data_IF_444278867170
#
_entry.id   IF_444278867170
#
_cell.length_a   1.000
_cell.length_b   1.000
_cell.length_c   1.000
_cell.angle_alpha   90.00
_cell.angle_beta   90.00
_cell.angle_gamma   90.00
#
_symmetry.space_group_name_H-M   'P 1'
#
loop_
_entity.id
_entity.type
_entity.pdbx_description
1 polymer ?
#
# COMPACT_ATOMS: atom_id res chain seq x y z
N UNK A 1 -32.03 -23.58 15.50
CA UNK A 1 -31.56 -22.30 15.72
C UNK A 1 -30.53 -21.90 14.72
N UNK A 2 -30.82 -20.97 13.23
CA UNK A 2 -30.11 -20.58 12.80
C UNK A 2 -28.58 -19.79 13.04
N UNK A 3 -27.70 -20.77 12.55
CA UNK A 3 -26.08 -20.19 12.44
C UNK A 3 -26.10 -19.36 12.06
N UNK A 4 -26.21 -17.63 12.15
CA UNK A 4 -26.10 -16.70 11.50
C UNK A 4 -24.65 -16.65 11.12
N UNK A 5 -24.24 -16.08 9.92
CA UNK A 5 -22.66 -15.94 10.51
C UNK A 5 -21.93 -15.04 10.64
N UNK A 6 -20.92 -14.34 10.67
CA UNK A 6 -20.52 -13.61 10.64
C UNK A 6 -21.25 -11.98 9.79
N UNK A 7 -20.66 -12.78 8.65
CA UNK A 7 -20.84 -11.74 7.79
C UNK A 7 -22.46 -11.34 7.29
N UNK A 8 -22.90 -12.07 7.54
CA UNK A 8 -24.81 -12.08 7.62
C UNK A 8 -25.06 -10.81 8.82
N UNK A 9 -24.43 -11.45 9.31
CA UNK A 9 -24.33 -10.06 11.17
C UNK A 9 -24.08 -9.12 10.85
N UNK A 10 -22.88 -8.76 9.96
CA UNK A 10 -22.50 -7.19 9.54
C UNK A 10 -23.09 -6.77 8.68
N UNK A 11 -23.74 -7.52 7.61
CA UNK A 11 -24.58 -6.81 7.06
C UNK A 11 -26.07 -6.56 7.67
N UNK A 12 -26.96 -7.14 9.07
CA UNK A 12 -28.08 -7.06 9.27
C UNK A 12 -27.73 -5.83 10.51
N UNK A 13 -27.00 -5.74 11.58
CA UNK A 13 -26.61 -4.91 12.22
C UNK A 13 -25.37 -3.97 11.57
N UNK A 14 -26.21 -2.58 10.80
CA UNK A 14 -24.99 -1.25 11.06
C UNK A 14 -23.82 -0.93 11.88
N UNK A 15 -22.82 -0.46 11.90
CA UNK A 15 -22.27 0.19 12.70
C UNK A 15 -22.99 1.60 13.84
N UNK A 16 -23.91 2.68 12.92
CA UNK A 16 -24.75 2.95 13.70
C UNK A 16 -25.27 2.91 14.46
N UNK A 17 -26.05 1.74 14.17
CA UNK A 17 -26.93 1.23 14.95
C UNK A 17 -26.67 0.41 16.13
N UNK A 18 -25.43 -0.32 16.06
CA UNK A 18 -24.58 -1.03 17.07
C UNK A 18 -24.05 -0.02 18.22
N UNK A 19 -23.57 1.54 17.46
CA UNK A 19 -22.90 2.26 18.58
C UNK A 19 -24.16 2.83 19.52
N UNK A 20 -24.89 3.09 18.91
CA UNK A 20 -26.25 3.28 19.73
C UNK A 20 -27.13 2.08 20.89
N UNK A 21 -26.96 1.21 20.50
CA UNK A 21 -27.36 0.10 21.63
C UNK A 21 -26.10 -0.07 22.62
N UNK A 22 -24.87 0.31 21.79
CA UNK A 22 -23.70 -0.12 23.03
C UNK A 22 -23.46 1.22 23.68
N UNK A 23 -24.32 2.45 23.97
CA UNK A 23 -24.52 3.55 24.26
C UNK A 23 -23.61 4.42 23.97
N UNK A 24 -22.37 4.35 22.88
CA UNK A 24 -20.98 5.10 22.57
C UNK A 24 -21.31 6.77 22.32
N UNK A 25 -20.88 7.59 23.10
CA UNK A 25 -20.99 8.63 22.88
C UNK A 25 -20.50 9.25 21.94
N UNK A 26 -20.88 11.02 21.89
CA UNK A 26 -20.55 11.04 20.64
C UNK A 26 -21.36 11.47 19.05
N UNK A 27 -21.26 12.01 18.25
CA UNK A 27 -22.00 12.11 17.12
C UNK A 27 -21.73 10.93 16.60
N UNK A 28 -22.85 10.22 15.96
CA UNK A 28 -23.09 9.12 15.40
C UNK A 28 -22.81 9.25 13.83
N UNK A 29 -21.99 8.64 12.76
CA UNK A 29 -22.15 9.40 11.45
C UNK A 29 -23.55 8.37 10.64
N UNK A 30 -23.93 9.05 10.20
CA UNK A 30 -25.22 8.63 9.16
C UNK A 30 -24.76 8.24 7.97
N UNK A 31 -23.70 8.11 7.13
CA UNK A 31 -23.54 8.52 6.02
C UNK A 31 -21.81 8.25 5.64
N UNK A 32 -21.69 7.27 4.91
CA UNK A 32 -19.83 6.69 4.71
C UNK A 32 -19.23 7.98 4.09
N UNK A 33 -18.17 8.27 4.87
CA UNK A 33 -17.08 9.22 4.66
C UNK A 33 -17.60 10.64 5.91
N UNK A 34 -18.34 10.64 6.22
CA UNK A 34 -18.71 11.63 7.15
C UNK A 34 -17.69 11.47 8.49
N UNK A 35 -17.15 12.56 8.73
CA UNK A 35 -15.87 12.32 9.64
C UNK A 35 -16.31 13.30 10.71
N UNK A 36 -16.31 12.56 12.02
CA UNK A 36 -17.24 13.16 13.87
C UNK A 36 -15.85 12.43 14.39
N UNK A 37 -15.47 13.62 15.61
CA UNK A 37 -14.68 13.31 16.83
C UNK A 37 -14.64 11.70 17.06
N UNK A 38 -13.59 11.04 17.32
CA UNK A 38 -13.33 9.86 17.80
C UNK A 38 -14.29 8.91 18.99
N UNK A 39 -14.69 8.05 18.65
CA UNK A 39 -15.50 7.16 19.77
C UNK A 39 -14.64 7.30 20.79
N UNK A 40 -12.92 7.22 20.64
CA UNK A 40 -12.30 6.79 21.70
C UNK A 40 -11.45 8.03 22.02
N UNK A 41 -11.98 8.93 22.27
CA UNK A 41 -10.96 10.27 23.19
C UNK A 41 -9.88 9.93 24.19
N UNK A 42 -9.59 8.92 24.38
CA UNK A 42 -9.06 8.03 24.88
C UNK A 42 -7.32 8.03 24.69
N UNK A 43 -7.56 7.78 22.85
CA UNK A 43 -6.30 7.72 22.20
C UNK A 43 -5.99 8.58 21.74
N UNK A 44 -6.27 9.58 22.03
CA UNK A 44 -6.00 11.09 21.55
C UNK A 44 -5.65 12.23 22.69
N UNK A 45 -4.12 12.29 22.66
CA UNK A 45 -3.38 13.54 23.63
C UNK A 45 -4.19 14.65 24.11
N UNK A 46 -4.88 15.22 23.19
CA UNK A 46 -5.50 16.39 23.31
C UNK A 46 -7.01 16.49 22.59
N UNK A 47 -7.61 15.41 23.22
CA UNK A 47 -9.32 14.75 22.67
C UNK A 47 -9.34 15.17 21.51
N UNK A 48 -9.05 14.39 20.27
CA UNK A 48 -9.53 14.67 18.91
C UNK A 48 -10.56 15.98 18.34
N UNK A 49 -9.83 17.01 19.03
CA UNK A 49 -10.14 18.31 18.42
C UNK A 49 -10.70 18.60 17.05
N UNK A 50 -9.79 17.71 15.74
CA UNK A 50 -9.87 17.96 14.58
C UNK A 50 -10.44 16.37 14.18
N UNK A 51 -11.93 16.40 13.80
CA UNK A 51 -12.21 15.24 13.44
C UNK A 51 -11.74 14.12 12.71
N UNK A 52 -11.48 13.14 12.66
CA UNK A 52 -10.59 12.20 12.16
C UNK A 52 -11.13 11.21 12.57
N UNK A 53 -12.53 10.62 12.91
CA UNK A 53 -13.19 9.24 13.02
C UNK A 53 -14.69 8.85 11.49
N UNK A 54 -14.51 8.26 10.94
CA UNK A 54 -15.41 7.88 10.21
C UNK A 54 -15.92 6.66 10.20
N UNK A 55 -16.92 6.19 9.49
CA UNK A 55 -17.53 5.65 8.83
C UNK A 55 -17.52 5.07 7.45
N UNK A 56 -16.94 3.89 7.21
CA UNK A 56 -17.10 3.64 5.12
C UNK A 56 -17.66 2.10 5.04
N UNK A 57 -17.75 1.94 4.08
CA UNK A 57 -17.91 0.56 3.47
C UNK A 57 -19.26 -0.07 3.57
N UNK A 58 -20.37 1.43 3.55
CA UNK A 58 -21.92 0.82 3.70
C UNK A 58 -21.87 0.69 5.34
N UNK A 59 -21.39 1.87 6.05
CA UNK A 59 -21.65 1.73 7.52
C UNK A 59 -21.05 0.85 8.12
N UNK A 60 -20.13 -0.62 7.45
CA UNK A 60 -19.67 -1.86 8.04
C UNK A 60 -18.42 -1.60 9.13
N UNK A 61 -17.77 -0.92 8.69
CA UNK A 61 -16.16 -0.60 9.06
C UNK A 61 -16.77 1.05 9.58
N UNK A 62 -15.37 1.01 10.76
CA UNK A 62 -14.97 2.30 10.83
C UNK A 62 -13.53 2.51 10.95
N UNK A 63 -13.30 3.82 10.94
CA UNK A 63 -11.15 3.99 10.94
C UNK A 63 -11.09 5.34 11.65
N UNK A 64 -10.53 5.33 12.60
CA UNK A 64 -10.00 7.17 12.95
C UNK A 64 -8.44 7.26 12.39
N UNK A 65 -8.34 8.20 11.69
CA UNK A 65 -7.31 8.62 10.64
C UNK A 65 -6.20 9.42 11.92
N UNK A 66 -6.56 9.85 12.66
CA UNK A 66 -5.71 10.29 13.48
C UNK A 66 -4.64 9.28 14.61
N UNK A 67 -5.49 8.90 15.43
CA UNK A 67 -5.49 7.26 16.09
C UNK A 67 -4.78 6.06 15.79
N UNK A 68 -5.16 5.91 14.34
CA UNK A 68 -5.32 4.45 13.51
C UNK A 68 -6.30 3.29 14.21
N UNK A 69 -7.04 3.55 15.02
CA UNK A 69 -8.04 2.84 14.66
C UNK A 69 -9.10 2.22 13.80
N UNK A 70 -8.75 0.68 13.65
CA UNK A 70 -10.23 0.48 12.49
C UNK A 70 -10.78 -0.59 13.23
N UNK A 71 -11.96 -0.93 12.09
CA UNK A 71 -12.27 -2.30 12.72
C UNK A 71 -14.06 -2.20 12.01
N UNK A 72 -14.77 -3.47 12.21
CA UNK A 72 -15.92 -3.55 12.18
C UNK A 72 -17.05 -3.81 13.13
N UNK A 73 -18.04 -4.50 13.19
CA UNK A 73 -18.87 -4.57 14.42
C UNK A 73 -18.40 -5.18 15.19
N UNK A 74 -17.69 -6.47 15.50
CA UNK A 74 -17.09 -7.11 16.31
C UNK A 74 -15.62 -6.19 16.90
N UNK A 75 -14.82 -5.73 16.73
CA UNK A 75 -14.33 -5.26 17.17
C UNK A 75 -14.41 -3.71 17.91
N UNK A 76 -16.03 -3.07 17.37
CA UNK A 76 -16.51 -1.99 18.28
C UNK A 76 -16.67 -2.56 19.37
N UNK A 77 -17.52 -3.59 19.76
CA UNK A 77 -17.84 -4.37 20.86
C UNK A 77 -16.88 -4.71 21.47
N UNK A 78 -15.56 -5.41 21.13
CA UNK A 78 -14.37 -5.92 21.58
C UNK A 78 -14.00 -4.55 22.38
N UNK A 79 -14.03 -3.63 22.27
CA UNK A 79 -13.51 -2.01 22.50
C UNK A 79 -14.38 -1.71 23.24
N UNK A 80 -15.55 -1.60 23.27
CA UNK A 80 -16.69 -0.57 23.89
C UNK A 80 -16.51 -1.55 25.26
N UNK A 81 -16.63 -2.77 25.11
CA UNK A 81 -16.76 -3.67 26.23
C UNK A 81 -15.47 -4.27 27.29
N UNK A 82 -14.55 -3.98 26.62
CA UNK A 82 -13.56 -4.42 27.16
C UNK A 82 -13.47 -5.97 26.82
N UNK A 83 -13.42 -6.64 25.99
CA UNK A 83 -13.64 -8.10 26.03
C UNK A 83 -12.97 -8.93 24.87
N UNK A 84 -12.44 -9.88 25.07
CA UNK A 84 -11.94 -10.27 24.03
C UNK A 84 -12.91 -10.95 23.23
N UNK A 85 -11.95 -10.95 21.88
CA UNK A 85 -12.17 -10.54 20.28
C UNK A 85 -13.39 -11.96 19.99
N UNK A 86 -12.87 -12.97 20.41
CA UNK A 86 -13.81 -14.39 20.49
C UNK A 86 -15.44 -14.02 20.94
N UNK A 87 -15.48 -13.08 22.17
CA UNK A 87 -16.89 -13.08 22.52
C UNK A 87 -17.26 -12.01 22.32
N UNK A 88 -16.82 -10.99 21.30
CA UNK A 88 -17.16 -9.97 20.94
C UNK A 88 -17.97 -10.17 20.10
N UNK A 89 -17.19 -11.20 18.98
CA UNK A 89 -17.77 -11.46 17.78
C UNK A 89 -19.16 -12.51 17.92
N UNK A 90 -19.35 -13.33 19.02
CA UNK A 90 -20.34 -13.88 19.53
C UNK A 90 -21.07 -13.13 19.97
N UNK A 91 -21.18 -11.91 20.80
CA UNK A 91 -22.59 -11.17 21.19
C UNK A 91 -22.86 -10.21 19.79
N UNK A 92 -22.12 -9.68 19.11
CA UNK A 92 -22.25 -9.16 18.03
C UNK A 92 -23.16 -10.26 17.10
N UNK A 93 -22.88 -11.41 16.49
CA UNK A 93 -24.08 -12.62 16.04
C UNK A 93 -25.38 -12.19 16.63
N UNK A 94 -25.05 -12.55 17.62
CA UNK A 94 -26.67 -12.45 19.21
C UNK A 94 -27.65 -11.54 18.56
N UNK A 95 -26.27 -10.28 18.84
CA UNK A 95 -27.28 -8.81 18.69
C UNK A 95 -27.99 -8.26 17.16
N UNK A 96 -27.65 -9.15 16.02
CA UNK A 96 -27.91 -9.02 14.92
C UNK A 96 -28.80 -10.20 14.59
N UNK A 97 -28.72 -11.11 15.36
CA UNK A 97 -29.61 -12.31 15.27
C UNK A 97 -31.07 -12.18 16.00
N UNK A 98 -31.41 -10.79 16.81
CA UNK A 98 -32.77 -10.58 17.77
C UNK A 98 -32.91 -9.33 16.82
N UNK A 99 -32.61 -8.54 16.06
CA UNK A 99 -33.19 -7.82 15.11
C UNK A 99 -33.08 -8.29 13.65
N UNK A 100 -34.49 -7.98 13.46
CA UNK A 100 -35.18 -8.41 11.88
C UNK A 100 -35.87 -6.68 11.22
N UNK A 101 -34.82 -6.17 10.46
CA UNK A 101 -35.38 -5.45 9.89
C UNK A 101 -35.33 -5.87 8.34
N UNK A 102 -36.54 -5.78 7.51
CA UNK A 102 -36.90 -6.32 6.58
C UNK A 102 -35.40 -6.04 5.47
N UNK A 103 -34.91 -7.12 4.90
CA UNK A 103 -33.77 -6.86 4.49
C UNK A 103 -34.08 -5.83 3.21
N UNK A 104 -33.23 -4.76 3.28
CA UNK A 104 -33.03 -4.14 2.51
C UNK A 104 -31.66 -4.69 1.58
N UNK A 105 -32.12 -5.58 0.86
CA UNK A 105 -30.62 -6.11 0.01
C UNK A 105 -29.63 -5.12 -0.44
N UNK A 106 -29.09 -5.11 1.09
CA UNK A 106 -27.30 -4.81 0.68
C UNK A 106 -27.12 -5.38 -0.59
N UNK A 107 -27.05 -5.10 -1.86
CA UNK A 107 -26.26 -5.03 -2.96
C UNK A 107 -24.88 -3.96 -2.52
N UNK A 108 -23.54 -4.70 -1.91
CA UNK A 108 -22.46 -4.04 -2.35
C UNK A 108 -22.27 -3.25 -3.23
N UNK A 109 -22.17 -1.90 -3.25
CA UNK A 109 -22.15 -1.41 -4.49
C UNK A 109 -20.60 -2.06 -4.76
N UNK A 110 -20.41 -2.97 -5.51
CA UNK A 110 -18.90 -3.09 -6.33
C UNK A 110 -18.76 -1.76 -6.69
N UNK A 111 -18.33 -0.96 -6.61
CA UNK A 111 -17.70 -0.11 -7.45
C UNK A 111 -17.26 -0.60 -7.91
N UNK A 112 -17.57 -0.92 -9.14
CA UNK A 112 -16.93 -1.82 -10.72
C UNK A 112 -15.82 -0.54 -10.22
N UNK A 113 -14.08 -0.71 -10.11
CA UNK A 113 -12.85 -0.26 -10.17
C UNK A 113 -12.88 0.11 -11.54
N UNK A 114 -12.80 1.23 -11.68
CA UNK A 114 -12.73 2.39 -12.97
C UNK A 114 -11.54 1.65 -13.96
N UNK A 115 -11.23 0.74 -15.10
CA UNK A 115 -10.21 0.49 -15.36
C UNK A 115 -9.20 1.45 -15.23
N UNK A 116 -7.97 1.29 -15.34
CA UNK A 116 -6.33 2.02 -15.34
C UNK A 116 -6.54 2.53 -16.92
N UNK A 117 -6.56 3.84 -16.67
CA UNK A 117 -6.78 4.22 -17.90
C UNK A 117 -4.95 5.24 -18.49
N UNK A 118 -3.82 4.47 -19.00
CA UNK A 118 -2.76 4.72 -19.40
C UNK A 118 -3.04 5.61 -20.40
N UNK A 119 -2.14 6.94 -20.61
CA UNK A 119 -1.77 8.33 -21.42
C UNK A 119 -1.72 7.38 -22.85
N UNK A 120 -2.29 8.04 -24.19
CA UNK A 120 -2.65 7.23 -25.28
C UNK A 120 -1.04 6.68 -25.45
N UNK A 121 -0.30 7.59 -25.52
CA UNK A 121 1.32 7.61 -26.30
C UNK A 121 2.14 7.17 -25.16
N UNK A 122 1.59 5.91 -23.91
CA UNK A 122 2.75 4.96 -23.61
C UNK A 122 3.19 4.19 -24.44
N UNK A 123 4.99 3.85 -24.14
CA UNK A 123 5.59 3.44 -24.58
C UNK A 123 6.48 2.77 -23.99
N UNK A 124 7.78 1.81 -24.66
CA UNK A 124 8.80 1.20 -23.63
C UNK A 124 10.02 2.06 -23.20
N UNK A 125 9.90 3.37 -24.34
CA UNK A 125 11.29 4.13 -23.79
C UNK A 125 11.95 4.12 -25.11
N UNK A 126 12.50 5.51 -25.65
CA UNK A 126 13.66 5.90 -26.09
C UNK A 126 15.18 5.35 -25.54
N UNK A 127 16.36 5.08 -26.16
CA UNK A 127 17.32 5.51 -25.75
C UNK A 127 17.61 6.79 -25.19
N UNK A 128 17.48 7.75 -25.39
CA UNK A 128 17.55 9.01 -24.97
C UNK A 128 16.96 9.65 -23.31
N UNK A 129 15.77 8.92 -23.50
CA UNK A 129 14.83 8.47 -22.64
C UNK A 129 15.43 7.64 -20.81
N UNK A 130 16.00 6.92 -21.47
CA UNK A 130 16.47 5.63 -20.73
C UNK A 130 18.01 6.60 -20.14
N UNK A 131 18.45 6.89 -21.28
CA UNK A 131 19.68 7.77 -20.09
C UNK A 131 19.41 8.90 -19.67
N UNK A 132 18.44 9.61 -20.06
CA UNK A 132 17.78 10.97 -19.13
C UNK A 132 17.61 10.48 -17.56
N UNK A 133 16.73 9.36 -17.89
CA UNK A 133 16.30 8.54 -16.33
C UNK A 133 17.05 8.25 -15.74
N UNK A 134 18.11 7.32 -15.93
CA UNK A 134 19.22 7.03 -15.56
C UNK A 134 20.55 8.36 -14.91
N UNK A 135 20.44 8.89 -15.42
CA UNK A 135 21.20 10.45 -15.02
C UNK A 135 20.31 11.00 -14.31
N UNK A 136 19.32 11.43 -14.27
CA UNK A 136 18.27 12.30 -13.36
C UNK A 136 18.25 11.53 -11.94
N UNK A 137 18.57 10.09 -11.67
CA UNK A 137 18.20 9.08 -10.57
C UNK A 137 19.44 8.38 -10.32
N UNK A 138 20.50 8.30 -10.97
CA UNK A 138 21.88 8.24 -10.55
C UNK A 138 22.17 6.60 -10.97
N UNK A 139 20.95 6.20 -11.72
CA UNK A 139 20.91 4.88 -11.89
C UNK A 139 21.84 4.08 -13.24
N UNK A 140 22.01 3.04 -13.88
CA UNK A 140 22.57 2.41 -14.71
C UNK A 140 21.83 2.67 -16.08
N UNK A 141 21.85 2.50 -16.96
CA UNK A 141 21.31 2.67 -18.33
C UNK A 141 20.55 1.23 -18.07
N UNK A 142 21.22 0.28 -18.23
CA UNK A 142 20.99 -1.47 -18.01
C UNK A 142 19.74 -1.34 -17.23
N UNK A 143 20.04 -1.19 -16.49
CA UNK A 143 18.46 -1.09 -14.82
C UNK A 143 17.67 -0.55 -15.51
N UNK A 144 17.20 0.50 -15.57
CA UNK A 144 16.15 1.57 -16.49
C UNK A 144 15.73 0.57 -17.58
N UNK A 145 16.51 0.35 -18.77
CA UNK A 145 16.23 -0.72 -19.68
C UNK A 145 15.81 -2.25 -19.40
N UNK A 146 16.11 -2.68 -18.20
CA UNK A 146 16.00 -4.15 -17.81
C UNK A 146 13.84 -4.13 -17.23
N UNK A 147 14.53 -2.78 -16.59
CA UNK A 147 12.76 -2.36 -15.98
C UNK A 147 11.65 -2.33 -16.92
N UNK A 148 11.99 -1.50 -18.31
CA UNK A 148 11.66 -1.10 -19.75
C UNK A 148 11.04 -2.66 -19.74
N UNK A 149 12.05 -3.43 -20.41
CA UNK A 149 12.11 -5.02 -20.44
C UNK A 149 11.04 -5.87 -19.69
N UNK A 150 11.15 -5.75 -18.44
CA UNK A 150 10.11 -6.36 -17.39
C UNK A 150 8.83 -5.95 -17.80
N UNK A 151 8.80 -4.71 -18.58
CA UNK A 151 7.10 -4.47 -18.68
C UNK A 151 6.71 -3.44 -17.25
N UNK A 152 7.55 -3.19 -16.41
CA UNK A 152 7.46 -2.30 -14.82
C UNK A 152 7.65 -0.67 -15.14
N UNK A 153 8.18 -0.45 -16.29
CA UNK A 153 8.81 0.88 -16.52
C UNK A 153 8.56 1.29 -17.76
N UNK A 154 7.81 2.24 -18.26
CA UNK A 154 7.21 3.48 -19.35
C UNK A 154 7.45 4.59 -19.17
N UNK A 155 7.42 5.06 -20.78
CA UNK A 155 7.08 6.63 -20.98
C UNK A 155 6.11 6.91 -21.22
N UNK A 156 5.97 8.52 -21.29
CA UNK A 156 4.79 9.02 -22.22
C UNK A 156 4.27 9.96 -21.36
N UNK A 157 3.05 10.55 -21.84
CA UNK A 157 3.00 12.64 -21.34
C UNK A 157 1.77 12.36 -20.48
N UNK A 158 2.05 12.65 -19.13
CA UNK A 158 0.81 12.96 -18.27
C UNK A 158 0.52 14.68 -18.05
N UNK A 159 -0.68 15.11 -18.13
CA UNK A 159 -1.22 16.40 -18.27
C UNK A 159 0.24 17.37 -18.58
N UNK A 160 0.29 17.06 -19.62
CA UNK A 160 1.17 17.77 -20.35
C UNK A 160 2.84 17.90 -20.43
N UNK A 161 3.45 17.21 -19.24
CA UNK A 161 4.60 16.91 -18.57
C UNK A 161 5.15 15.32 -19.29
N UNK A 162 6.89 15.43 -19.68
CA UNK A 162 6.98 14.19 -20.02
C UNK A 162 7.15 13.46 -18.77
N UNK A 163 7.27 12.53 -19.20
CA UNK A 163 7.14 11.34 -17.66
C UNK A 163 7.72 9.65 -17.91
N UNK A 164 8.05 9.21 -17.03
CA UNK A 164 8.68 8.35 -16.88
C UNK A 164 6.93 7.54 -15.29
N UNK A 165 6.46 6.46 -16.11
CA UNK A 165 5.82 5.95 -15.09
C UNK A 165 5.84 4.39 -14.97
N UNK A 166 5.61 4.04 -13.96
CA UNK A 166 6.02 2.87 -13.04
C UNK A 166 4.46 2.22 -12.80
N UNK A 167 4.55 1.01 -13.21
CA UNK A 167 2.89 -0.33 -13.74
C UNK A 167 3.45 -1.62 -13.94
N UNK A 168 2.27 -2.39 -13.70
CA UNK A 168 2.71 -3.54 -14.72
C UNK A 168 1.72 -3.81 -15.84
N UNK A 169 1.92 -5.35 -16.21
CA UNK A 169 1.04 -5.68 -17.26
C UNK A 169 -0.05 -6.17 -17.14
N UNK A 170 -0.28 -5.87 -15.56
CA UNK A 170 -1.84 -6.57 -15.25
C UNK A 170 -2.64 -5.46 -14.90
N UNK A 171 -2.18 -4.35 -15.41
CA UNK A 171 -3.03 -2.94 -15.70
C UNK A 171 -3.81 -2.71 -14.43
N UNK A 172 -3.34 -2.91 -12.87
CA UNK A 172 -4.00 -2.61 -11.90
C UNK A 172 -3.44 -1.39 -11.16
N UNK A 173 -2.49 -0.75 -11.22
CA UNK A 173 -1.79 -0.02 -10.57
C UNK A 173 -0.68 0.58 -11.85
N UNK A 174 -0.79 1.70 -11.81
CA UNK A 174 0.53 2.70 -12.34
C UNK A 174 0.91 4.46 -11.63
N UNK A 175 1.48 4.86 -11.46
CA UNK A 175 1.46 6.28 -11.35
C UNK A 175 2.66 6.72 -11.91
N UNK A 176 3.08 8.03 -12.52
CA UNK A 176 4.13 8.71 -13.18
C UNK A 176 4.44 9.35 -12.25
N UNK A 177 5.63 10.20 -12.91
CA UNK A 177 6.96 10.84 -12.02
C UNK A 177 7.25 11.59 -13.80
N UNK A 178 7.61 12.83 -13.70
CA UNK A 178 8.30 13.60 -14.53
C UNK A 178 9.46 13.39 -14.54
N UNK A 179 9.89 13.76 -16.21
CA UNK A 179 11.67 13.23 -16.69
C UNK A 179 12.38 14.54 -16.00
N UNK A 180 12.13 15.86 -15.92
CA UNK A 180 12.57 16.76 -15.56
C UNK A 180 13.10 16.62 -13.83
N UNK A 181 12.24 15.59 -13.14
CA UNK A 181 12.31 15.76 -11.71
C UNK A 181 11.23 16.42 -11.11
N UNK A 182 10.74 17.66 -11.50
CA UNK A 182 9.91 18.52 -10.84
C UNK A 182 8.42 17.98 -10.39
N UNK A 183 8.09 18.60 -9.89
CA UNK A 183 6.67 18.42 -8.85
C UNK A 183 5.69 19.06 -10.14
N UNK A 184 4.11 17.77 -10.04
CA UNK A 184 3.33 18.22 -10.91
C UNK A 184 2.31 19.54 -10.07
N UNK A 185 1.98 20.64 -11.08
CA UNK A 185 1.37 21.38 -10.35
C UNK A 185 -0.22 21.32 -9.94
N UNK A 186 -0.67 21.63 -9.10
CA UNK A 186 -1.83 21.77 -8.77
C UNK A 186 -2.64 21.83 -9.73
N UNK A 187 -3.85 20.49 -10.11
CA UNK A 187 -5.15 20.12 -10.80
C UNK A 187 -5.94 20.10 -10.56
N UNK A 188 -7.23 20.81 -10.81
CA UNK A 188 -8.39 20.76 -9.69
C UNK A 188 -8.32 20.61 -8.26
N UNK A 189 -8.83 19.40 -7.69
CA UNK A 189 -8.64 19.60 -6.21
C UNK A 189 -7.35 19.05 -5.84
N UNK A 190 -6.51 18.55 -6.93
CA UNK A 190 -5.31 17.84 -6.41
C UNK A 190 -3.95 19.04 -6.29
N UNK A 191 -3.35 18.69 -5.04
CA UNK A 191 -2.14 19.20 -4.63
C UNK A 191 -1.01 19.59 -5.74
N UNK A 192 0.07 20.12 -5.78
CA UNK A 192 1.63 19.90 -5.69
C UNK A 192 1.42 18.58 -5.30
N UNK A 193 2.59 18.21 -6.41
CA UNK A 193 2.93 16.51 -5.93
C UNK A 193 4.14 15.86 -6.94
N UNK A 194 4.89 15.30 -6.27
CA UNK A 194 6.06 14.62 -6.86
C UNK A 194 5.54 13.45 -7.60
N UNK A 195 4.48 13.03 -7.11
CA UNK A 195 3.92 11.46 -8.14
C UNK A 195 2.62 11.60 -8.61
N UNK A 196 2.23 11.59 -9.23
CA UNK A 196 0.59 11.42 -10.01
C UNK A 196 0.32 9.90 -9.98
N UNK A 197 -0.48 9.40 -9.31
CA UNK A 197 -1.56 7.99 -9.56
C UNK A 197 -2.41 8.43 -10.86
N UNK A 198 -2.16 6.98 -11.33
CA UNK A 198 -2.85 7.00 -12.82
C UNK A 198 -4.51 6.32 -12.44
N UNK A 199 -5.23 7.43 -13.02
CA UNK A 199 -6.65 6.93 -12.95
C UNK A 199 -7.21 5.76 -12.76
N UNK A 200 -7.61 5.10 -11.97
CA UNK A 200 -8.07 3.50 -11.84
C UNK A 200 -7.21 2.55 -11.10
N UNK A 201 -5.99 3.21 -10.75
CA UNK A 201 -4.70 2.41 -9.60
C UNK A 201 -5.77 2.06 -8.46
N UNK A 202 -5.01 0.28 -8.10
CA UNK A 202 -4.73 -0.06 -7.17
C UNK A 202 -3.55 0.09 -6.44
N UNK A 203 -3.25 1.09 -5.36
CA UNK A 203 -2.39 1.04 -4.88
C UNK A 203 -1.87 0.10 -3.97
N UNK A 204 -3.10 -1.20 -3.48
CA UNK A 204 -2.85 -2.19 -2.66
C UNK A 204 -2.15 -3.47 -3.79
N UNK A 205 -2.06 -3.17 -5.09
CA UNK A 205 -1.59 -3.92 -6.09
C UNK A 205 0.06 -3.75 -5.57
N UNK A 206 0.95 -4.96 -5.90
CA UNK A 206 2.19 -4.67 -5.87
C UNK A 206 2.23 -4.92 -7.17
N UNK A 207 3.04 -3.65 -7.55
CA UNK A 207 3.72 -3.63 -9.21
C UNK A 207 5.70 -4.24 -9.35
N UNK A 208 4.94 -4.87 -10.85
CA UNK A 208 6.41 -6.01 -10.47
C UNK A 208 6.17 -7.24 -10.31
N UNK A 209 4.96 -7.62 -9.99
CA UNK A 209 4.93 -8.67 -9.27
C UNK A 209 4.33 -9.95 -10.58
N UNK A 210 4.07 -9.97 -11.91
CA UNK A 210 3.90 -10.02 -13.20
C UNK A 210 5.17 -11.15 -13.76
N UNK A 211 5.59 -11.64 -13.50
CA UNK A 211 6.84 -12.18 -13.90
C UNK A 211 7.14 -13.94 -13.02
N UNK A 212 5.99 -13.25 -11.96
CA UNK A 212 5.94 -14.79 -11.08
C UNK A 212 4.68 -15.72 -12.09
N UNK A 213 4.23 -15.10 -12.56
CA UNK A 213 2.93 -16.26 -12.99
C UNK A 213 3.73 -16.59 -14.37
N UNK A 214 4.53 -16.45 -14.98
CA UNK A 214 4.88 -16.70 -16.30
C UNK A 214 6.02 -17.40 -15.97
N UNK A 215 7.52 -17.62 -15.15
CA UNK A 215 8.62 -18.06 -14.38
C UNK A 215 8.46 -18.07 -13.03
N UNK A 216 7.44 -19.03 -12.65
CA UNK A 216 7.47 -19.01 -11.17
C UNK A 216 8.89 -19.11 -10.65
N UNK A 217 9.23 -20.25 -10.93
CA UNK A 217 10.72 -21.30 -10.85
C UNK A 217 11.92 -20.22 -10.86
N UNK A 218 12.23 -19.03 -11.70
CA UNK A 218 12.92 -18.37 -12.02
C UNK A 218 13.09 -17.54 -10.48
N UNK A 219 11.99 -16.72 -9.93
CA UNK A 219 11.88 -15.96 -9.01
C UNK A 219 11.98 -16.72 -7.56
N UNK A 220 13.22 -17.29 -7.03
CA UNK A 220 12.28 -17.77 -5.71
C UNK A 220 12.64 -16.51 -4.20
N UNK A 221 13.08 -15.55 -4.73
CA UNK A 221 13.43 -13.88 -3.48
C UNK A 221 12.11 -12.79 -4.26
N UNK A 222 11.88 -12.14 -3.40
CA UNK A 222 11.50 -11.40 -3.53
C UNK A 222 12.11 -9.64 -3.29
N UNK A 223 12.35 -9.15 -3.59
CA UNK A 223 12.85 -7.69 -3.17
C UNK A 223 11.30 -6.80 -3.34
N UNK A 224 10.86 -6.52 -2.12
CA UNK A 224 9.69 -5.42 -1.97
C UNK A 224 9.81 -4.22 -1.37
N UNK A 225 9.65 -3.38 -2.27
CA UNK A 225 10.10 -1.85 -1.96
C UNK A 225 8.99 -0.91 -1.50
N UNK A 226 9.17 0.47 -1.38
CA UNK A 226 7.82 1.53 -1.44
C UNK A 226 8.11 2.60 -2.42
N UNK A 227 7.39 2.31 -3.34
CA UNK A 227 7.68 3.54 -4.45
C UNK A 227 7.99 3.70 -5.60
N UNK A 228 7.78 4.00 -6.60
CA UNK A 228 8.25 3.47 -7.91
C UNK A 228 9.85 4.33 -8.16
N UNK A 229 10.60 4.99 -7.49
CA UNK A 229 11.84 5.51 -7.83
C UNK A 229 12.70 4.27 -7.22
N UNK A 230 12.35 3.57 -5.46
CA UNK A 230 12.76 2.19 -5.14
C UNK A 230 13.02 0.80 -6.16
N UNK A 231 11.76 1.11 -6.66
CA UNK A 231 11.56 -0.01 -7.91
C UNK A 231 12.71 -0.18 -9.19
N UNK A 232 13.06 0.70 -9.45
CA UNK A 232 13.87 1.53 -10.33
C UNK A 232 15.34 1.37 -9.84
N UNK A 233 15.59 1.41 -8.37
CA UNK A 233 16.92 1.68 -7.42
C UNK A 233 17.00 0.21 -7.34
N UNK A 234 16.06 -0.86 -7.18
CA UNK A 234 16.09 -2.08 -7.07
C UNK A 234 16.53 -2.87 -7.91
N UNK A 235 16.53 -2.62 -8.97
CA UNK A 235 16.67 -2.90 -10.88
C UNK A 235 18.30 -2.39 -10.68
N UNK A 236 18.75 -1.74 -10.33
CA UNK A 236 19.85 -1.05 -10.27
C UNK A 236 20.59 -1.77 -9.51
N UNK A 237 20.93 -1.44 -8.15
CA UNK A 237 21.46 -2.78 -7.53
C UNK A 237 20.97 -4.23 -7.87
N UNK A 238 20.21 -5.05 -7.86
CA UNK A 238 20.52 -6.26 -8.36
C UNK A 238 21.35 -6.44 -9.63
N UNK A 239 21.60 -5.77 -10.55
CA UNK A 239 22.77 -5.33 -11.60
C UNK A 239 24.02 -5.29 -11.02
N UNK A 240 24.29 -4.56 -10.47
CA UNK A 240 25.65 -3.82 -9.62
C UNK A 240 25.91 -5.49 -8.81
N UNK A 241 25.03 -5.86 -8.17
CA UNK A 241 25.73 -7.28 -7.31
C UNK A 241 25.32 -8.47 -7.75
N UNK A 242 25.19 -8.46 -9.55
CA UNK A 242 24.69 -9.86 -9.64
C UNK A 242 23.92 -10.62 -9.47
N UNK A 243 22.75 -10.15 -8.92
CA UNK A 243 21.56 -10.88 -8.28
C UNK A 243 20.58 -11.35 -9.35
N UNK A 244 20.05 -12.54 -9.57
CA UNK A 244 19.49 -12.71 -10.95
C UNK A 244 17.85 -13.80 -10.18
N UNK A 245 17.74 -14.36 -9.41
CA UNK A 245 17.21 -14.82 -8.52
C UNK A 245 16.40 -13.80 -7.69
N UNK A 246 16.24 -12.60 -7.97
CA UNK A 246 15.41 -12.12 -6.74
C UNK A 246 14.75 -11.25 -7.47
N UNK A 247 12.95 -11.19 -7.65
CA UNK A 247 12.19 -10.23 -7.91
C UNK A 247 11.70 -8.67 -7.67
N UNK A 248 11.97 -7.75 -7.93
CA UNK A 248 11.94 -6.19 -7.37
C UNK A 248 10.00 -6.04 -7.51
N UNK A 249 9.74 -5.96 -6.37
CA UNK A 249 8.10 -5.40 -6.40
C UNK A 249 7.99 -4.05 -5.61
N UNK A 250 7.39 -3.28 -5.70
CA UNK A 250 6.84 -2.25 -5.27
C UNK A 250 5.62 -2.04 -4.78
N UNK A 251 5.20 -1.70 -3.87
CA UNK A 251 4.23 -1.06 -3.19
C UNK A 251 3.88 0.53 -3.20
N UNK A 252 2.61 1.25 -4.42
CA UNK A 252 2.43 2.37 -4.54
C UNK A 252 2.10 3.15 -3.48
N UNK A 253 2.25 2.76 -2.00
CA UNK A 253 1.88 3.55 -1.16
C UNK A 253 2.08 2.75 0.02
N UNK A 254 2.10 3.06 1.13
CA UNK A 254 2.43 2.78 2.81
C UNK A 254 1.77 2.30 3.61
N UNK A 255 0.74 3.03 3.77
CA UNK A 255 -0.87 2.84 3.99
C UNK A 255 -1.42 1.77 3.85
N UNK A 256 -1.37 0.70 2.16
CA UNK A 256 -2.19 -0.07 1.45
C UNK A 256 -1.70 -1.65 2.04
N UNK A 257 -3.05 -2.15 2.35
CA UNK A 257 -2.78 -3.76 2.35
C UNK A 257 -2.46 -4.11 1.44
N UNK A 258 -1.67 -5.30 0.97
CA UNK A 258 -1.54 -6.25 -0.37
C UNK A 258 -2.85 -6.65 -0.59
N UNK A 259 -2.95 -6.57 -1.90
CA UNK A 259 -3.57 -7.54 -2.67
C UNK A 259 -4.10 -8.84 -2.44
N UNK A 260 -5.18 -9.36 -2.57
CA UNK A 260 -5.31 -10.73 -1.49
C UNK A 260 -5.06 -11.43 -2.92
N UNK A 261 -5.24 -10.96 -4.00
CA UNK A 261 -4.87 -12.20 -5.16
C UNK A 261 -2.90 -11.93 -5.55
N UNK A 262 -2.78 -10.93 -5.20
CA UNK A 262 -1.31 -10.88 -5.41
C UNK A 262 -0.49 -11.35 -4.11
N UNK A 263 -0.86 -11.42 -2.70
CA UNK A 263 -0.39 -12.03 -1.90
C UNK A 263 -0.33 -13.59 -2.30
N UNK A 264 -1.19 -14.01 -2.66
CA UNK A 264 -0.72 -15.78 -3.02
C UNK A 264 0.33 -15.87 -3.80
N UNK A 265 1.17 -15.01 -4.98
CA UNK A 265 2.12 -15.12 -5.35
C UNK A 265 3.39 -14.76 -4.70
N UNK A 266 3.39 -14.53 -3.04
CA UNK A 266 4.84 -14.83 -2.07
C UNK A 266 4.49 -15.73 -1.38
N UNK A 267 3.29 -16.67 -1.41
CA UNK A 267 3.56 -18.46 -0.91
C UNK A 267 5.24 -18.93 -1.31
N UNK A 268 5.52 -19.17 -0.10
CA UNK A 268 6.70 -20.35 -0.80
C UNK A 268 8.03 -19.18 -1.15
N UNK A 269 8.64 -17.80 -0.96
CA UNK A 269 9.10 -17.42 -1.52
C UNK A 269 9.68 -16.18 0.01
N UNK A 270 11.05 -15.89 -0.38
CA UNK A 270 11.61 -15.51 0.90
C UNK A 270 11.60 -13.83 0.33
N UNK A 271 11.02 -13.47 1.49
CA UNK A 271 10.54 -11.54 0.73
C UNK A 271 11.46 -10.85 1.74
N UNK A 272 12.17 -9.88 1.25
CA UNK A 272 13.06 -9.20 1.90
C UNK A 272 12.47 -7.84 1.71
N UNK A 273 11.65 -6.94 2.77
CA UNK A 273 11.07 -5.43 2.91
C UNK A 273 12.02 -4.25 3.01
N UNK A 274 12.13 -3.75 1.97
CA UNK A 274 13.30 -2.37 2.01
C UNK A 274 12.25 -1.66 2.08
N UNK A 275 11.72 -0.72 2.98
CA UNK A 275 10.97 0.03 3.33
C UNK A 275 11.74 1.67 3.50
N UNK A 276 10.90 2.87 3.17
CA UNK A 276 11.23 4.19 3.79
C UNK A 276 11.75 3.73 5.42
N UNK A 277 13.23 4.95 5.69
CA UNK A 277 13.17 5.34 7.16
C UNK A 277 12.48 5.72 8.43
N UNK A 278 11.44 6.17 7.64
CA UNK A 278 10.36 7.29 8.72
C UNK A 278 9.15 6.35 8.83
N UNK A 279 8.85 6.55 9.90
CA UNK A 279 7.75 6.37 10.65
C UNK A 279 6.68 5.72 9.55
N UNK A 280 6.09 6.07 8.53
CA UNK A 280 5.45 5.65 7.76
C UNK A 280 5.90 4.47 7.36
N UNK A 281 6.97 4.46 6.76
CA UNK A 281 7.48 3.24 6.32
C UNK A 281 7.67 1.91 7.53
N UNK A 282 8.14 2.10 8.52
CA UNK A 282 7.86 1.15 9.63
C UNK A 282 6.55 0.62 9.90
N UNK A 283 5.60 1.35 9.92
CA UNK A 283 4.55 0.82 10.31
C UNK A 283 4.12 0.10 9.03
N UNK A 284 4.21 0.38 7.62
CA UNK A 284 4.05 -0.32 6.21
C UNK A 284 4.31 -2.10 6.54
N UNK A 285 5.65 -1.63 7.00
CA UNK A 285 6.74 -3.04 7.19
C UNK A 285 5.86 -4.13 8.53
N UNK A 286 5.35 -3.51 9.21
CA UNK A 286 4.81 -4.18 10.21
C UNK A 286 3.20 -4.73 9.76
N UNK A 287 2.26 -4.01 8.92
CA UNK A 287 1.45 -4.78 8.06
C UNK A 287 1.62 -5.51 7.09
N UNK A 288 2.68 -5.26 6.38
CA UNK A 288 3.12 -6.06 5.44
C UNK A 288 4.05 -7.59 5.46
N UNK A 289 4.49 -7.68 7.05
CA UNK A 289 5.17 -8.61 7.30
C UNK A 289 3.84 -9.05 7.95
N UNK A 290 2.86 -8.85 8.57
CA UNK A 290 1.98 -9.58 8.68
C UNK A 290 1.38 -10.71 7.38
N UNK A 291 0.60 -10.01 6.98
CA UNK A 291 -0.15 -10.59 5.70
C UNK A 291 0.99 -11.23 5.04
N UNK A 292 2.24 -11.12 4.70
CA UNK A 292 3.31 -11.82 3.76
C UNK A 292 3.21 -13.33 4.67
N UNK A 293 3.33 -13.20 6.41
CA UNK A 293 3.85 -14.74 6.92
C UNK A 293 2.40 -15.41 6.65
N UNK A 294 1.07 -14.72 6.87
CA UNK A 294 0.03 -15.56 6.91
C UNK A 294 -0.40 -15.68 5.70
N UNK A 295 0.21 -15.02 4.57
CA UNK A 295 0.19 -16.02 3.18
C UNK A 295 1.06 -17.16 2.94
N UNK A 296 1.79 -17.46 3.58
CA UNK A 296 2.72 -18.91 3.21
C UNK A 296 3.84 -18.13 3.04
N UNK A 297 4.78 -17.03 3.07
CA UNK A 297 6.05 -16.58 2.73
C UNK A 297 7.09 -17.05 3.49
N UNK A 298 7.82 -17.77 2.84
CA UNK A 298 8.81 -18.73 3.55
C UNK A 298 9.88 -18.25 4.62
N UNK A 299 9.80 -16.82 4.58
CA UNK A 299 10.74 -16.35 4.92
C UNK A 299 10.59 -15.05 4.33
N UNK A 300 10.26 -13.74 5.85
CA UNK A 300 10.26 -12.50 5.61
C UNK A 300 11.06 -11.77 6.43
N UNK A 301 12.19 -11.29 5.44
CA UNK A 301 13.21 -9.70 6.78
C UNK A 301 13.29 -8.69 6.22
N UNK A 302 14.02 -7.91 6.86
CA UNK A 302 13.65 -6.72 6.84
C UNK A 302 15.23 -5.81 6.48
N UNK A 303 15.10 -4.78 5.35
CA UNK A 303 16.62 -4.17 5.32
C UNK A 303 16.49 -2.71 6.08
N UNK A 304 17.14 -2.39 6.88
CA UNK A 304 17.02 -1.29 7.49
C UNK A 304 17.88 0.12 7.16
N UNK A 305 17.38 0.80 6.44
CA UNK A 305 18.27 2.17 5.68
C UNK A 305 18.45 2.59 6.96
N UNK A 306 18.04 3.00 8.11
CA UNK A 306 18.77 3.73 9.16
C UNK A 306 20.00 3.84 9.58
N UNK A 307 20.40 4.89 10.02
CA UNK A 307 22.09 5.00 10.37
C UNK A 307 22.89 5.26 8.92
N UNK A 308 22.28 4.55 7.57
CA UNK A 308 23.30 4.85 6.48
C UNK A 308 23.37 6.03 6.21
N UNK A 309 24.11 6.62 5.76
CA UNK A 309 25.26 8.22 5.21
C UNK A 309 24.93 8.08 3.80
N UNK A 310 24.28 9.25 3.29
CA UNK A 310 24.86 9.78 1.46
C UNK A 310 26.26 10.22 1.81
N UNK A 311 26.69 10.47 0.26
CA UNK A 311 28.74 11.18 -0.08
C UNK A 311 28.64 12.42 1.21
N UNK A 312 27.50 12.78 1.04
CA UNK A 312 27.73 14.20 1.77
C UNK A 312 27.17 14.42 3.08
N UNK A 313 27.14 13.27 4.21
CA UNK A 313 26.74 13.05 5.23
C UNK A 313 25.37 13.41 5.67
N UNK A 314 24.62 13.98 4.45
CA UNK A 314 22.95 13.27 4.87
C UNK A 314 22.74 12.28 4.95
N UNK A 315 21.44 11.72 5.86
CA UNK A 315 21.17 10.88 5.96
C UNK A 315 20.61 9.75 4.83
N UNK A 316 20.47 8.66 4.26
CA UNK A 316 19.46 7.55 3.87
C UNK A 316 18.26 7.71 3.86
N UNK A 317 17.39 8.15 3.45
CA UNK A 317 16.02 8.00 3.79
C UNK A 317 14.69 6.81 2.60
N UNK A 318 15.14 6.44 1.79
CA UNK A 318 14.57 5.59 0.93
C UNK A 318 15.89 5.00 0.26
N UNK A 319 15.37 3.66 -0.42
CA UNK A 319 16.62 3.06 -1.80
C UNK A 319 16.93 3.78 -2.71
N UNK A 320 16.71 4.81 -3.23
CA UNK A 320 16.87 5.77 -4.78
C UNK A 320 17.79 6.74 -4.11
N UNK A 321 18.22 6.85 -2.66
CA UNK A 321 19.37 7.77 -1.62
C UNK A 321 20.37 6.70 -2.17
N UNK A 322 20.58 5.11 -2.04
CA UNK A 322 21.60 4.48 -1.54
C UNK A 322 22.51 4.46 -2.80
N UNK A 323 22.05 5.24 -4.05
CA UNK A 323 22.71 5.44 -5.15
C UNK A 323 23.95 6.22 -4.72
N UNK A 324 24.01 6.98 -4.03
CA UNK A 324 24.46 8.18 -3.26
C UNK A 324 25.30 7.68 -1.82
N UNK A 325 25.24 6.49 -1.67
CA UNK A 325 25.71 6.12 -0.34
C UNK A 325 27.20 6.13 -0.21
N UNK A 326 27.75 6.86 0.80
CA UNK A 326 29.29 6.76 1.16
C UNK A 326 30.07 5.71 1.16
N UNK A 327 31.14 5.50 1.08
CA UNK A 327 32.22 4.35 0.24
C UNK A 327 32.13 3.75 1.78
N UNK A 328 32.12 3.93 3.04
CA UNK A 328 31.84 3.08 4.23
C UNK A 328 30.71 2.47 4.82
N UNK A 329 29.93 2.70 4.29
CA UNK A 329 28.45 2.04 4.23
C UNK A 329 28.56 1.07 2.75
N UNK A 330 29.02 1.00 2.07
CA UNK A 330 29.10 0.22 0.45
C UNK A 330 28.74 -1.29 0.75
N UNK A 331 29.35 -1.91 2.07
CA UNK A 331 29.32 -3.12 2.33
C UNK A 331 27.95 -3.47 2.79
N UNK A 332 26.79 -2.57 3.13
CA UNK A 332 25.93 -2.86 3.97
C UNK A 332 25.30 -3.14 2.86
N UNK A 333 25.32 -2.69 1.38
CA UNK A 333 24.17 -3.51 -0.07
C UNK A 333 24.43 -4.42 -0.13
N UNK A 334 25.43 -5.33 0.08
CA UNK A 334 25.38 -6.93 0.28
C UNK A 334 23.65 -7.60 0.44
N UNK A 335 23.38 -6.64 1.94
CA UNK A 335 22.74 -7.08 3.18
C UNK A 335 21.46 -7.15 2.26
N UNK A 336 21.35 -6.14 0.76
CA UNK A 336 20.26 -5.39 0.29
C UNK A 336 19.21 -6.93 0.44
N UNK A 337 19.61 -7.71 0.04
CA UNK A 337 18.90 -8.76 -1.18
C UNK A 337 19.36 -10.21 -0.61
N UNK A 338 20.06 -10.26 0.39
CA UNK A 338 20.89 -11.58 1.20
C UNK A 338 19.50 -11.89 2.02
#
# INVERSE_FOLDING_TARGET
>A
MNNLSIEDAIQRLPLPELARRLGVTGEIPDRDGKTVSCWFPENHPNGDRDPSFNLHSGLTRFKCFSCGIEGRGPDLIARVLNIAEKEAAKRFIEMAGGFSPDPVAYHPKVTKRKPLTLPPDVHTGTEAEIETLAALRGFSPHAVALAGGMGVLRFGTVHGFPCWLVGDQSRKAAEARRMDGGLFPPIGDLKERKVHTIAGSSKAWPVGIQPIYSKPERFTKIAMVEGSADLIAAFHFLIELEIWDTLPVAMLGSKCRIDTEALKRFRGRAVKIIAHADDAGQDAVRGWKDQLAAAGAEKVTLFNLAGLLMSDGSPITDMNDCVHLRAEDQSELEGLFS
#
